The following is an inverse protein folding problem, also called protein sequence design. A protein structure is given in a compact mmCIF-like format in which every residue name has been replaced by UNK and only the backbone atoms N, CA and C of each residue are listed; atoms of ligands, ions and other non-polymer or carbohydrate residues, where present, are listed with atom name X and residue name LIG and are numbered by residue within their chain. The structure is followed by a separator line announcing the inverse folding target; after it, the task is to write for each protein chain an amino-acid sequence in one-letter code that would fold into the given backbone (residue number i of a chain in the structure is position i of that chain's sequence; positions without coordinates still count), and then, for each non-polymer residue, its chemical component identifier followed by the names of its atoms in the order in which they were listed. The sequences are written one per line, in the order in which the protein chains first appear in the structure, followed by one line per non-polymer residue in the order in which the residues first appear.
data_IF_549884862010
#
_entry.id   IF_549884862010
#
_cell.length_a   1.000
_cell.length_b   1.000
_cell.length_c   1.000
_cell.angle_alpha   90.00
_cell.angle_beta   90.00
_cell.angle_gamma   90.00
#
_symmetry.space_group_name_H-M   'P 1'
#
loop_
_entity.id
_entity.type
_entity.pdbx_description
1 polymer ?
#
# COMPACT_ATOMS: atom_id res chain seq x y z
N UNK A 1 -4.35 -21.02 10.81
CA UNK A 1 -4.26 -20.37 9.95
C UNK A 1 -3.49 -19.55 9.59
N UNK A 2 -3.57 -19.26 8.15
CA UNK A 2 -2.65 -18.54 7.06
C UNK A 2 -2.77 -16.89 8.04
N UNK A 3 -1.67 -16.04 7.67
CA UNK A 3 -1.57 -14.74 7.98
C UNK A 3 -1.91 -13.47 6.57
N UNK A 4 -2.54 -13.16 6.75
CA UNK A 4 -2.23 -12.04 5.60
C UNK A 4 -2.26 -10.75 5.87
N UNK A 5 -0.58 -10.35 5.49
CA UNK A 5 -0.30 -9.38 5.96
C UNK A 5 -0.01 -8.02 4.73
N UNK A 6 -0.46 -7.04 5.02
CA UNK A 6 0.02 -5.92 3.62
C UNK A 6 0.80 -4.75 4.76
N UNK A 7 1.82 -4.26 3.34
CA UNK A 7 2.68 -3.23 3.72
C UNK A 7 2.00 -1.86 2.57
N UNK A 8 1.71 -0.73 3.26
CA UNK A 8 1.19 0.44 2.55
C UNK A 8 1.79 1.83 2.71
N UNK A 9 1.60 2.24 1.85
CA UNK A 9 2.56 4.09 2.12
C UNK A 9 2.24 4.38 0.74
N UNK A 10 2.82 5.99 0.67
CA UNK A 10 2.83 6.75 -0.72
C UNK A 10 3.96 6.21 -1.48
N UNK A 11 4.46 6.53 -2.77
CA UNK A 11 5.56 6.59 -3.69
C UNK A 11 6.71 6.83 -2.90
N UNK A 12 8.03 6.21 -3.25
CA UNK A 12 8.91 6.49 -2.65
C UNK A 12 9.58 6.24 -0.86
N UNK A 13 8.17 5.83 -0.25
CA UNK A 13 7.89 5.50 1.01
C UNK A 13 8.94 4.50 2.13
N UNK A 14 9.82 4.51 0.61
CA UNK A 14 10.61 2.73 1.52
C UNK A 14 10.20 1.47 1.66
N UNK A 15 8.47 1.26 1.36
CA UNK A 15 8.23 -0.39 1.08
C UNK A 15 9.17 -1.65 0.87
N UNK A 16 9.57 -1.27 -0.54
CA UNK A 16 10.35 -2.61 -0.92
C UNK A 16 11.95 -2.60 0.10
N UNK A 17 12.51 -1.66 0.46
CA UNK A 17 13.14 -1.88 1.69
C UNK A 17 12.46 -2.89 3.10
N UNK A 18 11.71 -2.61 3.31
CA UNK A 18 10.49 -3.36 4.04
C UNK A 18 10.11 -4.83 4.28
N UNK A 19 9.43 -4.74 2.75
CA UNK A 19 9.51 -6.00 2.15
C UNK A 19 10.62 -6.65 2.37
N UNK A 20 11.49 -6.76 1.56
CA UNK A 20 12.94 -7.13 2.21
C UNK A 20 13.40 -8.01 3.41
N UNK A 21 13.12 -7.03 4.34
CA UNK A 21 13.34 -7.03 5.96
C UNK A 21 12.51 -8.13 6.50
N UNK A 22 11.08 -7.93 5.98
CA UNK A 22 10.13 -8.73 6.50
C UNK A 22 10.01 -9.90 5.72
N UNK A 23 10.33 -10.60 4.77
CA UNK A 23 11.32 -11.91 3.98
C UNK A 23 12.01 -12.34 4.44
N UNK A 24 13.00 -11.43 4.82
CA UNK A 24 14.00 -11.91 5.53
C UNK A 24 13.85 -12.42 6.96
N UNK A 25 12.78 -11.70 7.65
CA UNK A 25 12.30 -12.49 9.09
C UNK A 25 11.59 -13.63 9.03
N UNK A 26 10.70 -13.49 7.82
CA UNK A 26 9.89 -14.73 7.91
C UNK A 26 10.84 -16.16 7.34
N UNK A 27 11.90 -15.89 6.65
CA UNK A 27 13.17 -17.06 6.28
C UNK A 27 13.68 -17.77 7.60
N UNK A 28 14.27 -16.54 8.56
CA UNK A 28 14.66 -17.05 9.87
C UNK A 28 13.46 -17.25 11.11
N UNK A 29 12.18 -17.06 10.94
CA UNK A 29 11.60 -17.97 11.42
C UNK A 29 11.41 -19.33 10.84
N UNK A 30 11.65 -19.71 10.03
CA UNK A 30 11.70 -20.53 9.05
C UNK A 30 10.02 -20.62 8.65
N UNK A 31 8.82 -19.83 8.09
CA UNK A 31 7.56 -19.51 8.10
C UNK A 31 7.90 -19.39 6.41
N UNK A 32 6.72 -20.95 5.62
CA UNK A 32 6.49 -20.79 4.54
C UNK A 32 5.96 -19.24 3.75
N UNK A 33 6.41 -18.77 2.97
CA UNK A 33 5.36 -17.37 3.00
C UNK A 33 5.07 -16.92 1.21
N UNK A 34 4.14 -16.15 0.83
CA UNK A 34 4.24 -15.88 -0.52
C UNK A 34 4.36 -14.39 -0.39
N UNK A 35 4.66 -13.48 -1.70
CA UNK A 35 4.47 -12.51 -1.85
C UNK A 35 4.01 -11.77 -3.02
N UNK A 36 3.21 -10.77 -2.83
CA UNK A 36 2.69 -10.62 -4.26
C UNK A 36 2.22 -8.54 -3.91
N UNK A 37 2.12 -8.37 -5.16
CA UNK A 37 2.55 -6.77 -5.54
C UNK A 37 1.04 -6.46 -5.98
N UNK A 38 0.50 -5.42 -5.81
CA UNK A 38 -0.66 -4.59 -6.34
C UNK A 38 -0.59 -3.32 -7.44
N UNK A 39 -0.86 -3.40 -8.31
CA UNK A 39 -1.42 -3.83 -8.97
C UNK A 39 -0.89 -5.14 -9.80
N UNK A 40 -0.96 -6.19 -10.16
CA UNK A 40 -0.26 -6.91 -10.81
C UNK A 40 -0.21 -6.72 -12.17
N UNK A 41 0.75 -6.21 -13.02
CA UNK A 41 1.12 -5.59 -13.96
C UNK A 41 1.27 -6.72 -14.52
N UNK A 42 0.73 -7.00 -16.18
CA UNK A 42 1.47 -7.35 -17.33
C UNK A 42 0.36 -9.41 -16.80
N UNK A 43 -0.22 -9.53 -15.82
CA UNK A 43 -0.98 -10.41 -16.01
C UNK A 43 -2.12 -10.50 -16.29
N UNK A 44 -2.79 -9.30 -15.94
CA UNK A 44 -4.33 -9.10 -16.36
C UNK A 44 -4.67 -8.27 -17.34
N UNK A 45 -6.08 -7.93 -17.69
CA UNK A 45 -6.48 -7.08 -18.69
C UNK A 45 -7.11 -5.56 -17.29
N UNK A 46 -6.88 -5.46 -16.60
CA UNK A 46 -7.35 -4.63 -15.60
C UNK A 46 -6.07 -3.66 -15.59
N UNK A 47 -5.02 -4.61 -15.11
CA UNK A 47 -3.28 -4.21 -14.93
C UNK A 47 -3.07 -3.30 -15.82
N UNK A 48 -3.42 -3.78 -17.27
CA UNK A 48 -2.95 -2.88 -18.37
C UNK A 48 -3.33 -1.74 -18.62
N UNK A 49 -5.44 -1.54 -18.33
CA UNK A 49 -5.93 -0.42 -17.99
C UNK A 49 -5.33 0.40 -16.96
N UNK A 50 -5.24 -0.11 -15.69
CA UNK A 50 -4.26 0.63 -14.56
C UNK A 50 -2.98 1.51 -15.20
N UNK A 51 -2.25 1.03 -15.95
CA UNK A 51 -1.00 0.87 -16.30
C UNK A 51 -1.55 2.38 -17.35
N UNK A 52 -2.26 2.29 -18.02
CA UNK A 52 -2.74 3.60 -19.52
C UNK A 52 -3.64 4.33 -18.16
N UNK A 53 -3.83 4.32 -17.56
CA UNK A 53 -4.44 5.39 -16.60
C UNK A 53 -3.15 5.81 -16.05
N UNK A 54 -2.28 5.10 -15.42
CA UNK A 54 -0.56 5.88 -14.87
C UNK A 54 -0.08 6.60 -15.64
N UNK A 55 -0.43 6.59 -17.37
CA UNK A 55 0.23 7.50 -18.14
C UNK A 55 -0.51 8.10 -18.68
N UNK A 56 -1.72 8.17 -18.11
CA UNK A 56 -2.68 9.38 -18.28
C UNK A 56 -3.35 9.71 -19.71
N UNK A 57 -3.46 8.19 -20.12
CA UNK A 57 -3.97 7.87 -21.72
C UNK A 57 -5.24 8.40 -21.54
N UNK A 58 -6.23 7.96 -20.16
CA UNK A 58 -7.68 8.53 -19.93
C UNK A 58 -7.89 10.16 -19.07
N UNK A 59 -7.17 10.66 -19.16
CA UNK A 59 -6.77 12.48 -18.81
C UNK A 59 -5.91 12.58 -17.09
N UNK A 60 -5.84 13.59 -16.55
CA UNK A 60 -5.29 13.99 -15.82
C UNK A 60 -6.07 13.05 -14.49
N UNK A 61 -5.39 13.50 -13.55
CA UNK A 61 -5.75 13.00 -11.81
C UNK A 61 -7.29 12.92 -11.55
N UNK A 62 -7.53 14.29 -12.08
CA UNK A 62 -9.65 14.67 -11.80
C UNK A 62 -10.25 14.69 -13.05
N UNK A 63 -9.91 14.44 -14.15
CA UNK A 63 -10.44 13.75 -15.30
C UNK A 63 -11.40 12.53 -14.81
N UNK A 64 -10.53 11.69 -14.61
CA UNK A 64 -11.05 10.30 -14.09
C UNK A 64 -12.32 10.07 -12.83
N UNK A 65 -13.05 9.48 -13.24
CA UNK A 65 -13.96 9.40 -12.07
C UNK A 65 -13.32 8.71 -10.95
N UNK A 66 -12.89 8.71 -9.76
CA UNK A 66 -12.64 8.27 -8.89
C UNK A 66 -13.37 6.44 -8.21
N UNK A 67 -14.48 6.60 -8.87
CA UNK A 67 -15.23 5.14 -8.79
C UNK A 67 -15.26 4.58 -10.25
N UNK A 68 -14.55 4.66 -10.93
CA UNK A 68 -14.02 4.28 -12.12
C UNK A 68 -13.04 3.56 -11.96
N UNK A 69 -11.55 4.30 -11.45
CA UNK A 69 -10.75 3.73 -11.01
C UNK A 69 -10.48 3.02 -9.97
N UNK A 70 -11.28 3.30 -8.90
CA UNK A 70 -11.33 2.37 -7.47
C UNK A 70 -11.70 1.09 -8.48
N UNK A 71 -12.91 0.97 -9.34
CA UNK A 71 -13.34 -0.39 -9.78
C UNK A 71 -11.95 -1.25 -10.58
N UNK A 72 -11.34 -0.48 -11.53
CA UNK A 72 -10.32 -1.25 -12.48
C UNK A 72 -9.29 -1.89 -11.07
N UNK A 73 -9.04 -0.85 -10.06
CA UNK A 73 -8.19 -1.50 -9.27
C UNK A 73 -9.08 -2.67 -8.23
N UNK A 74 -9.72 -2.42 -8.33
CA UNK A 74 -11.00 -3.73 -7.65
C UNK A 74 -10.86 -5.33 -8.16
N UNK A 75 -11.42 -4.77 -9.93
CA UNK A 75 -10.84 -5.99 -10.48
C UNK A 75 -9.88 -6.40 -10.64
N UNK A 76 -8.50 -5.86 -10.98
CA UNK A 76 -7.03 -6.34 -10.80
C UNK A 76 -7.27 -7.45 -9.42
N UNK A 77 -7.39 -6.88 -8.19
CA UNK A 77 -7.17 -8.32 -7.41
C UNK A 77 -8.51 -9.04 -7.13
N UNK A 78 -9.54 -8.91 -7.78
CA UNK A 78 -10.84 -9.76 -7.75
C UNK A 78 -9.93 -11.53 -9.00
N UNK A 79 -9.08 -10.62 -10.09
CA UNK A 79 -8.83 -11.47 -11.11
C UNK A 79 -7.64 -12.46 -10.84
N UNK A 80 -7.12 -12.19 -9.62
CA UNK A 80 -5.93 -12.69 -8.75
C UNK A 80 -6.61 -13.15 -7.54
N UNK A 81 -7.63 -13.16 -7.41
CA UNK A 81 -8.44 -14.03 -5.78
C UNK A 81 -8.25 -15.33 -5.60
N UNK A 82 -8.25 -15.60 -6.78
CA UNK A 82 -8.04 -17.46 -6.62
C UNK A 82 -6.53 -18.05 -6.38
N UNK A 83 -5.52 -17.02 -6.80
CA UNK A 83 -4.10 -17.45 -6.52
C UNK A 83 -3.89 -16.85 -5.40
N UNK A 84 -4.52 -15.74 -4.60
CA UNK A 84 -4.57 -15.22 -3.12
C UNK A 84 -5.19 -16.51 -2.56
N UNK A 85 -6.29 -17.17 -2.84
CA UNK A 85 -6.79 -18.07 -1.89
C UNK A 85 -6.08 -19.04 -2.14
N UNK A 86 -5.17 -19.77 -3.05
CA UNK A 86 -4.64 -20.67 -2.77
C UNK A 86 -3.18 -20.46 -1.75
N UNK A 87 -2.55 -19.53 -1.95
CA UNK A 87 -1.71 -19.11 -1.12
C UNK A 87 -2.57 -18.94 0.35
N UNK A 88 -3.12 -18.45 0.51
CA UNK A 88 -3.71 -18.26 2.10
C UNK A 88 -3.72 -19.69 2.61
N UNK A 89 -4.33 -20.96 1.71
CA UNK A 89 -4.67 -22.27 2.41
C UNK A 89 -3.09 -22.96 2.64
N UNK A 90 -1.97 -22.66 1.53
CA UNK A 90 -1.04 -23.29 1.55
C UNK A 90 0.17 -23.20 2.41
N UNK A 91 0.27 -21.61 2.71
CA UNK A 91 1.12 -20.65 3.41
C UNK A 91 1.18 -20.32 4.93
N UNK A 92 2.21 -20.28 5.87
CA UNK A 92 1.84 -19.57 7.02
C UNK A 92 1.39 -18.33 6.73
N UNK A 93 2.37 -17.22 6.22
CA UNK A 93 1.94 -15.76 5.52
C UNK A 93 1.69 -15.87 4.09
N UNK A 94 0.58 -14.40 3.77
CA UNK A 94 0.87 -13.96 2.74
C UNK A 94 1.33 -12.69 2.85
N UNK A 95 2.19 -12.20 2.47
CA UNK A 95 2.55 -11.03 2.63
C UNK A 95 2.38 -9.83 0.81
N UNK A 96 2.12 -8.80 0.99
CA UNK A 96 1.12 -7.56 -0.03
C UNK A 96 1.89 -6.43 0.05
N UNK A 97 2.45 -6.01 -0.82
CA UNK A 97 2.51 -4.54 -1.20
C UNK A 97 1.36 -4.12 -2.07
N UNK A 98 0.75 -3.00 -1.34
CA UNK A 98 -0.50 -2.42 -1.44
C UNK A 98 -1.83 -3.59 -1.23
N UNK A 99 -3.04 -3.10 -0.98
CA UNK A 99 -4.19 -3.98 -1.08
C UNK A 99 -4.95 -2.59 -1.12
N UNK A 100 -6.46 -3.12 -0.91
CA UNK A 100 -7.56 -2.25 -0.64
C UNK A 100 -7.44 -0.85 0.23
N UNK A 101 -6.36 -0.77 0.90
CA UNK A 101 -6.57 0.30 1.85
C UNK A 101 -5.67 1.39 0.99
N UNK A 102 -4.56 0.99 -0.21
CA UNK A 102 -4.09 1.61 -1.12
C UNK A 102 -5.23 2.50 -2.09
N UNK A 103 -6.43 1.45 -2.52
CA UNK A 103 -7.69 2.47 -3.11
C UNK A 103 -8.34 3.12 -2.30
N UNK A 104 -8.97 2.98 -0.97
CA UNK A 104 -9.11 4.23 -0.24
C UNK A 104 -8.52 5.57 0.03
N UNK A 105 -6.96 5.38 0.12
CA UNK A 105 -6.59 6.74 0.10
C UNK A 105 -6.18 7.09 -1.33
N UNK A 106 -5.89 6.54 -2.41
CA UNK A 106 -5.58 7.51 -3.60
C UNK A 106 -6.77 7.57 -4.04
N UNK A 107 -8.08 6.85 -3.79
CA UNK A 107 -9.23 7.42 -4.49
C UNK A 107 -10.03 8.68 -3.38
N UNK A 108 -9.98 8.57 -2.63
CA UNK A 108 -10.51 9.24 -1.45
C UNK A 108 -9.08 11.02 -1.32
N UNK A 109 -8.65 10.80 -2.01
CA UNK A 109 -7.81 11.80 -2.31
C UNK A 109 -7.78 12.75 -3.64
N UNK A 110 -9.10 12.45 -4.13
CA UNK A 110 -9.28 13.30 -5.11
C UNK A 110 -10.56 13.96 -5.07
N UNK A 111 -10.79 13.95 -3.96
CA UNK A 111 -11.62 14.94 -3.03
C UNK A 111 -10.86 15.75 -2.01
N UNK A 112 -11.24 16.51 -1.59
CA UNK A 112 -10.93 17.07 0.11
C UNK A 112 -10.62 16.27 0.81
N UNK A 113 -9.89 15.94 1.83
CA UNK A 113 -9.85 15.42 2.71
C UNK A 113 -10.86 15.49 4.00
N UNK A 114 -11.55 14.85 4.56
CA UNK A 114 -12.36 14.74 5.47
C UNK A 114 -14.19 15.26 4.72
N UNK A 115 -14.16 15.65 3.27
CA UNK A 115 -15.37 15.46 2.53
C UNK A 115 -16.24 14.25 2.93
N UNK A 116 -17.69 15.27 2.54
CA UNK A 116 -18.60 13.69 2.21
C UNK A 116 -18.19 12.97 1.30
N UNK A 117 -18.10 13.55 0.10
CA UNK A 117 -17.28 13.09 -1.28
C UNK A 117 -16.39 11.77 -1.07
N UNK A 118 -15.46 12.51 -0.63
CA UNK A 118 -14.08 11.44 -0.10
C UNK A 118 -14.47 10.44 0.78
N UNK A 119 -15.46 10.82 2.14
CA UNK A 119 -16.02 9.18 2.97
C UNK A 119 -16.61 8.17 2.31
N UNK A 120 -17.93 8.85 1.43
CA UNK A 120 -18.74 8.01 0.45
C UNK A 120 -17.99 7.31 -0.78
N UNK A 121 -16.72 7.54 -1.66
CA UNK A 121 -16.04 6.84 -2.44
C UNK A 121 -15.15 5.72 -1.84
N UNK A 122 -14.96 6.09 -0.22
CA UNK A 122 -14.05 5.15 0.94
C UNK A 122 -15.14 4.13 1.27
N UNK A 123 -16.23 4.64 1.88
CA UNK A 123 -17.29 3.59 2.17
C UNK A 123 -17.35 2.61 0.81
N UNK A 124 -17.70 3.11 -0.24
CA UNK A 124 -18.35 2.72 -1.71
C UNK A 124 -17.23 1.57 -1.86
N UNK A 125 -15.95 1.28 -1.82
CA UNK A 125 -14.58 0.97 -2.37
C UNK A 125 -14.70 -0.31 -1.12
N UNK A 126 -14.71 -0.18 0.54
CA UNK A 126 -14.88 -1.26 1.08
C UNK A 126 -16.20 -2.07 0.90
N UNK A 127 -17.35 -1.53 0.88
CA UNK A 127 -18.98 -2.19 0.55
C UNK A 127 -18.22 -3.04 -0.73
N UNK A 128 -17.68 -2.52 -1.68
CA UNK A 128 -17.38 -3.51 -2.93
C UNK A 128 -16.65 -4.28 -2.82
N UNK A 129 -15.39 -4.47 -2.16
CA UNK A 129 -14.29 -5.24 -2.35
C UNK A 129 -14.31 -6.34 -1.18
N UNK A 130 -14.50 -6.03 -0.50
CA UNK A 130 -14.71 -6.66 1.05
C UNK A 130 -16.08 -7.48 0.92
N UNK A 131 -17.23 -6.85 1.02
CA UNK A 131 -18.65 -7.27 1.03
C UNK A 131 -19.50 -7.84 -0.60
N UNK A 132 -18.95 -7.28 -1.50
CA UNK A 132 -19.56 -8.01 -2.95
C UNK A 132 -18.34 -8.66 -3.45
N UNK A 133 -16.86 -8.22 -3.51
CA UNK A 133 -16.10 -9.09 -4.20
C UNK A 133 -15.88 -10.28 -3.45
N UNK A 134 -16.38 -10.23 -1.82
CA UNK A 134 -15.52 -11.28 -1.12
C UNK A 134 -13.55 -11.18 -0.62
N UNK A 135 -12.85 -10.24 -1.26
CA UNK A 135 -11.99 -10.18 -1.15
C UNK A 135 -11.51 -10.23 0.68
N UNK A 136 -10.83 -10.71 0.70
CA UNK A 136 -9.85 -11.32 2.11
C UNK A 136 -9.75 -9.87 3.08
N UNK A 137 -9.91 -9.94 4.25
CA UNK A 137 -9.42 -8.88 4.74
C UNK A 137 -8.42 -9.45 5.40
N UNK A 138 -7.18 -8.73 5.64
CA UNK A 138 -5.99 -8.69 6.28
C UNK A 138 -6.05 -9.13 7.66
N UNK A 139 -5.11 -9.48 8.13
CA UNK A 139 -4.93 -9.89 9.89
C UNK A 139 -4.02 -8.61 10.21
N UNK A 140 -3.08 -7.77 9.36
CA UNK A 140 -2.52 -7.01 9.49
C UNK A 140 -2.49 -5.78 8.20
N UNK A 141 -2.72 -4.57 8.67
CA UNK A 141 -2.45 -3.62 6.98
C UNK A 141 -0.98 -2.70 8.15
N UNK A 142 0.06 -2.42 7.28
CA UNK A 142 1.36 -1.21 7.96
C UNK A 142 1.57 -0.71 7.02
N UNK A 143 0.96 0.91 7.61
CA UNK A 143 1.21 1.95 6.71
C UNK A 143 2.45 2.74 7.32
N UNK A 144 3.62 2.81 6.24
CA UNK A 144 4.90 3.40 6.44
C UNK A 144 4.57 4.95 6.26
N UNK A 145 4.60 5.76 7.70
CA UNK A 145 3.99 7.12 6.96
C UNK A 145 5.51 7.90 6.49
N UNK A 146 6.16 8.40 5.94
CA UNK A 146 6.57 9.33 4.92
C UNK A 146 6.38 10.56 5.13
N UNK A 147 6.91 12.19 5.13
CA UNK A 147 6.58 13.33 4.82
C UNK A 147 6.68 13.32 3.41
N UNK A 148 5.90 14.00 2.72
CA UNK A 148 5.91 14.13 1.64
C UNK A 148 7.66 14.87 0.53
N UNK A 149 7.65 15.65 1.50
CA UNK A 149 9.27 16.52 1.01
C UNK A 149 10.02 15.26 1.04
N UNK A 150 10.13 14.69 1.86
CA UNK A 150 11.24 13.28 2.07
C UNK A 150 11.02 11.98 0.71
N UNK A 151 9.91 11.87 -0.01
CA UNK A 151 9.20 10.77 -0.65
C UNK A 151 9.53 11.82 -2.50
N UNK A 152 9.08 13.01 -2.36
CA UNK A 152 9.69 13.85 -3.33
C UNK A 152 10.96 13.85 -4.02
N UNK A 153 12.17 14.05 -2.59
CA UNK A 153 13.36 14.37 -3.35
C UNK A 153 13.94 12.73 -3.44
N UNK A 154 12.93 11.56 -2.85
CA UNK A 154 13.63 10.26 -3.38
C UNK A 154 13.08 10.00 -4.81
N UNK A 155 11.90 10.41 -5.60
CA UNK A 155 11.39 10.49 -6.64
C UNK A 155 12.34 11.60 -7.54
N UNK A 156 13.18 12.42 -7.32
CA UNK A 156 13.66 13.08 -8.08
C UNK A 156 15.50 12.14 -8.12
N UNK A 157 15.84 11.89 -7.06
CA UNK A 157 16.96 11.00 -7.20
C UNK A 157 16.52 9.65 -7.91
N UNK A 158 15.42 8.86 -8.00
CA UNK A 158 15.68 7.65 -8.50
C UNK A 158 14.98 7.92 -10.17
N UNK A 159 15.60 8.85 -10.76
CA UNK A 159 15.61 9.31 -12.31
C UNK A 159 16.17 8.84 -12.58
N UNK A 160 15.73 6.84 -13.36
CA UNK A 160 16.59 6.03 -14.06
C UNK A 160 16.11 4.59 -13.63
N UNK A 161 14.97 4.60 -12.89
CA UNK A 161 13.97 3.12 -12.74
C UNK A 161 13.16 3.19 -13.63
N UNK A 162 13.40 2.24 -14.69
CA UNK A 162 12.36 2.11 -16.17
C UNK A 162 11.33 0.90 -15.27
N UNK A 163 10.46 1.83 -14.70
CA UNK A 163 9.27 1.20 -14.52
C UNK A 163 8.48 0.73 -15.66
N UNK A 164 8.59 -0.84 -16.00
CA UNK A 164 7.90 -1.13 -17.47
C UNK A 164 6.62 -0.60 -17.79
N UNK A 165 5.68 -0.38 -17.20
CA UNK A 165 4.50 0.03 -17.42
C UNK A 165 4.27 1.25 -17.69
N UNK A 166 5.26 1.90 -17.27
CA UNK A 166 5.18 3.97 -18.07
C UNK A 166 5.82 3.86 -19.29
N UNK A 167 6.59 2.97 -20.00
CA UNK A 167 6.92 2.72 -21.33
C UNK A 167 7.72 4.20 -21.69
N UNK A 168 8.91 4.08 -20.79
CA UNK A 168 9.49 5.17 -21.24
C UNK A 168 9.11 6.67 -20.28
N UNK A 169 8.05 6.76 -20.10
CA UNK A 169 8.06 8.16 -18.63
C UNK A 169 8.39 8.20 -17.51
N UNK A 170 8.94 9.17 -17.24
CA UNK A 170 9.43 8.94 -16.00
C UNK A 170 8.82 9.14 -14.59
N UNK A 171 7.68 9.53 -14.84
CA UNK A 171 6.70 9.47 -13.87
C UNK A 171 5.47 8.84 -14.04
N UNK A 172 4.74 8.39 -13.07
CA UNK A 172 3.37 8.40 -13.49
C UNK A 172 2.11 9.53 -13.07
N UNK A 173 1.17 9.59 -13.36
CA UNK A 173 0.64 10.94 -13.12
C UNK A 173 -0.05 11.33 -11.76
N UNK A 174 0.40 10.29 -10.42
CA UNK A 174 0.31 10.36 -9.06
C UNK A 174 1.47 10.91 -8.68
N UNK A 175 2.57 11.07 -9.19
CA UNK A 175 3.76 10.96 -8.66
C UNK A 175 4.48 12.10 -9.25
N UNK A 176 3.65 13.09 -10.31
CA UNK A 176 4.06 14.37 -10.64
C UNK A 176 3.20 15.58 -9.71
N UNK A 177 2.35 15.15 -8.95
CA UNK A 177 1.12 16.10 -8.01
C UNK A 177 1.84 15.36 -6.38
N UNK A 178 2.62 16.50 -5.64
CA UNK A 178 3.24 16.25 -4.43
C UNK A 178 1.67 16.90 -3.46
N UNK A 179 0.92 17.85 -4.43
CA UNK A 179 -0.08 18.03 -3.20
C UNK A 179 -1.11 16.57 -3.54
N UNK A 180 -1.27 15.92 -4.26
CA UNK A 180 -1.88 15.03 -4.41
C UNK A 180 -1.49 13.61 -3.08
N UNK A 181 -0.48 13.16 -3.34
CA UNK A 181 0.64 12.55 -2.89
C UNK A 181 0.07 13.01 -1.12
N UNK A 182 0.36 14.59 -0.87
CA UNK A 182 0.16 14.43 0.80
C UNK A 182 -1.56 14.57 0.78
N UNK A 183 -2.09 14.75 0.26
CA UNK A 183 -3.87 14.34 0.07
C UNK A 183 -4.06 12.53 0.23
N UNK A 184 -3.42 11.87 -0.41
CA UNK A 184 -3.47 10.57 -0.11
C UNK A 184 -2.75 10.20 0.93
N UNK A 185 -1.37 10.87 1.90
CA UNK A 185 -0.86 10.16 2.75
C UNK A 185 -1.58 10.91 3.90
N UNK A 186 -2.67 11.77 4.08
CA UNK A 186 -3.41 12.04 4.91
C UNK A 186 -5.25 10.95 4.84
N UNK A 187 -5.05 10.79 3.93
CA UNK A 187 -6.14 9.78 3.59
C UNK A 187 -5.86 8.39 4.21
N UNK A 188 -4.64 7.42 4.07
CA UNK A 188 -3.78 6.97 4.90
C UNK A 188 -3.93 7.17 6.31
N UNK A 189 -3.36 7.83 6.63
CA UNK A 189 -3.51 8.48 8.31
C UNK A 189 -5.11 8.41 9.07
N UNK A 190 -6.22 9.12 8.56
CA UNK A 190 -7.43 8.79 8.54
C UNK A 190 -8.39 7.36 8.55
N UNK A 191 -7.81 6.15 7.58
CA UNK A 191 -8.15 5.21 7.49
C UNK A 191 -7.22 4.49 8.43
N UNK A 192 -6.51 4.61 8.59
CA UNK A 192 -5.55 3.27 9.10
C UNK A 192 -5.48 3.78 10.75
N UNK A 193 -5.94 5.25 11.19
CA UNK A 193 -6.18 5.45 12.66
C UNK A 193 -7.27 5.07 13.28
N UNK A 194 -8.54 4.69 12.32
CA UNK A 194 -9.79 4.19 12.69
C UNK A 194 -9.88 2.85 12.13
N UNK A 195 -9.10 2.00 11.53
CA UNK A 195 -9.92 0.83 11.15
C UNK A 195 -9.00 -0.56 12.07
N UNK A 196 -9.79 -1.59 12.31
CA UNK A 196 -8.56 -2.79 12.98
C UNK A 196 -7.79 -3.14 12.42
N UNK A 197 -6.83 -3.51 12.86
CA UNK A 197 -5.48 -4.35 12.61
C UNK A 197 -4.49 -3.55 11.74
N UNK A 198 -4.44 -2.05 12.12
CA UNK A 198 -3.98 -1.35 10.98
C UNK A 198 -2.46 -0.90 12.47
N UNK A 199 -1.43 -0.47 11.54
CA UNK A 199 -0.06 -0.24 12.25
C UNK A 199 -0.09 1.15 11.39
N UNK A 200 -0.25 2.59 12.14
CA UNK A 200 1.11 3.46 11.76
C UNK A 200 2.61 3.07 12.15
N UNK A 201 3.38 3.18 10.97
CA UNK A 201 5.06 3.16 11.49
C UNK A 201 5.50 4.83 10.85
N UNK A 202 5.52 5.58 11.82
CA UNK A 202 6.64 6.61 11.44
C UNK A 202 7.72 6.52 10.82
N UNK A 203 8.24 6.95 9.77
CA UNK A 203 9.71 6.44 9.39
C UNK A 203 10.96 7.83 9.63
N UNK A 204 9.86 9.11 10.56
CA UNK A 204 10.99 9.75 10.23
C UNK A 204 10.96 10.19 11.96
N UNK A 205 12.11 10.57 12.53
CA UNK A 205 11.82 11.29 13.87
C UNK A 205 12.38 12.86 13.20
N UNK A 206 11.43 13.82 14.34
CA UNK A 206 11.14 15.23 14.01
C UNK A 206 12.50 15.61 15.61
N UNK A 207 13.09 16.40 15.03
CA UNK A 207 14.57 16.86 16.33
C UNK A 207 14.46 18.55 15.15
N UNK A 208 13.87 19.12 16.91
CA UNK A 208 13.66 20.77 16.58
C UNK A 208 12.89 20.92 15.08
N UNK A 209 13.12 21.74 13.69
CA UNK A 209 11.93 21.47 13.06
C UNK A 209 12.57 20.78 11.73
N UNK A 210 13.28 19.78 11.94
CA UNK A 210 14.12 18.57 10.76
C UNK A 210 13.34 17.53 10.46
N UNK A 211 12.93 16.95 10.10
CA UNK A 211 12.52 15.64 9.89
C UNK A 211 14.05 14.60 9.82
N UNK A 212 14.29 13.53 10.33
CA UNK A 212 15.59 12.70 10.56
C UNK A 212 14.82 11.46 9.75
N UNK A 213 15.23 10.46 8.56
CA UNK A 213 15.02 9.39 8.41
C UNK A 213 15.30 8.39 9.09
N UNK A 214 14.52 7.15 9.77
CA UNK A 214 15.25 6.13 10.39
C UNK A 214 15.63 5.95 10.08
N UNK A 215 16.56 5.30 9.37
CA UNK A 215 16.88 3.80 8.99
C UNK A 215 16.81 2.68 9.10
N UNK A 216 16.40 1.92 7.67
CA UNK A 216 15.27 0.70 7.67
C UNK A 216 15.88 -0.54 8.96
N UNK A 217 16.60 -0.76 8.69
CA UNK A 217 16.64 -1.95 9.95
C UNK A 217 16.68 -1.33 11.40
N UNK A 218 16.84 -0.35 11.76
CA UNK A 218 16.51 0.15 13.20
C UNK A 218 14.99 0.61 12.98
N UNK A 219 13.92 1.03 11.90
CA UNK A 219 12.86 1.49 11.84
C UNK A 219 11.96 -0.57 11.74
N UNK A 220 12.41 -1.15 11.60
CA UNK A 220 12.13 -2.76 11.24
C UNK A 220 11.90 -3.49 12.62
N UNK A 221 13.20 -3.25 13.21
CA UNK A 221 13.25 -3.61 14.72
C UNK A 221 12.07 -3.09 15.63
N UNK A 222 12.73 -2.04 15.57
CA UNK A 222 12.22 -0.75 16.54
C UNK A 222 10.41 -1.00 16.38
N UNK A 223 9.54 -1.15 15.20
CA UNK A 223 8.09 -0.66 14.81
C UNK A 223 7.52 -1.72 13.74
N UNK A 224 7.70 -2.75 13.17
CA UNK A 224 7.31 -3.39 12.42
C UNK A 224 7.73 -5.02 12.73
N UNK A 225 8.87 -5.64 13.68
CA UNK A 225 9.10 -6.88 13.53
C UNK A 225 8.04 -7.39 15.12
N UNK A 226 7.83 -5.80 16.09
CA UNK A 226 7.32 -6.43 17.41
C UNK A 226 5.80 -6.43 17.08
N UNK A 227 4.77 -6.31 15.95
CA UNK A 227 3.90 -6.12 15.61
C UNK A 227 3.54 -7.51 14.58
N UNK A 228 4.76 -7.96 13.77
CA UNK A 228 5.06 -9.08 13.25
C UNK A 228 4.82 -10.28 14.08
N UNK A 229 5.33 -10.17 15.29
CA UNK A 229 5.70 -11.01 16.59
C UNK A 229 4.41 -11.13 16.90
N UNK A 230 3.91 -10.04 17.05
CA UNK A 230 2.09 -10.25 18.13
C UNK A 230 1.42 -10.78 17.43
N UNK A 231 1.35 -10.65 16.04
CA UNK A 231 0.33 -11.06 15.19
C UNK A 231 0.31 -12.69 14.61
N UNK A 232 1.89 -12.74 14.61
CA UNK A 232 2.11 -14.61 13.96
C UNK A 232 1.81 -15.48 15.13
N UNK A 233 2.42 -15.04 16.48
CA UNK A 233 3.07 -15.59 17.55
C UNK A 233 1.99 -15.39 18.88
N UNK A 234 1.15 -14.27 18.89
CA UNK A 234 0.82 -13.45 19.94
C UNK A 234 1.15 -13.08 20.90
N UNK A 235 0.89 -13.05 22.27
CA UNK A 235 1.45 -11.91 23.40
C UNK A 235 2.83 -13.22 23.99
N UNK A 236 2.98 -14.44 23.54
CA UNK A 236 3.92 -15.43 24.25
C UNK A 236 4.90 -15.10 24.09
N UNK A 237 5.78 -14.38 23.64
CA UNK A 237 7.19 -13.94 23.34
C UNK A 237 8.07 -12.91 23.66
N UNK A 238 7.17 -12.52 25.45
CA UNK A 238 8.00 -11.57 25.93
C UNK A 238 8.66 -11.76 27.09
N UNK A 239 8.94 -13.22 27.66
CA UNK A 239 10.33 -13.63 28.36
C UNK A 239 11.54 -13.85 28.17
#
# INVERSE_FOLDING_TARGET
MSKLIVLEGIDSSGKSTQVKLVKKYFDNRKLSHSFFHFPMYGDNQFSEVIAKFLRGEFGGINEVSPYFVANIYAMDRYMFLPTLQMALDTMDVVLLDRYVFSNLAYQGAKYPNGSIASDQVKKWIMDFEFDFLKLPYPDLNIFFDVPTEITGKRLEDQRGDDKEYLQGRQKDIHEEDMEFQERVRQNYLGVMSTSPNCKIVPCTLLVGDKNFVIPADKLFDAHVKPVLDHVLFGDQNYE
#
